data_IF_167997363637
#
_entry.id   IF_167997363637
#
_cell.length_a   1.000
_cell.length_b   1.000
_cell.length_c   1.000
_cell.angle_alpha   90.00
_cell.angle_beta   90.00
_cell.angle_gamma   90.00
#
_symmetry.space_group_name_H-M   'P 1'
#
loop_
_entity.id
_entity.type
_entity.pdbx_description
1 polymer ?
#
# COMPACT_ATOMS: atom_id res chain seq x y z
N UNK A 1 -1.44 8.18 -5.09
CA UNK A 1 -1.93 7.68 -6.51
C UNK A 1 -1.36 8.41 -7.29
N UNK A 2 -0.48 7.42 -8.74
CA UNK A 2 -0.02 7.91 -9.81
C UNK A 2 -0.91 8.33 -10.91
N UNK A 3 -0.96 9.34 -11.28
CA UNK A 3 -2.34 9.03 -12.40
C UNK A 3 -1.51 8.79 -13.93
N UNK A 4 -2.33 8.26 -14.32
CA UNK A 4 -1.83 7.34 -15.99
C UNK A 4 -1.75 8.64 -17.14
N UNK A 5 -2.60 9.64 -16.83
CA UNK A 5 -2.93 10.35 -17.86
C UNK A 5 -3.86 11.40 -17.17
N UNK A 6 -3.79 12.80 -17.68
CA UNK A 6 -4.70 13.97 -17.57
C UNK A 6 -6.13 13.83 -17.72
N UNK A 7 -6.34 12.59 -18.24
CA UNK A 7 -8.38 12.64 -18.34
C UNK A 7 -8.70 11.15 -17.25
N UNK A 8 -7.51 10.64 -16.46
CA UNK A 8 -8.21 10.04 -15.25
C UNK A 8 -8.28 11.40 -13.86
N UNK A 9 -8.87 10.81 -12.65
CA UNK A 9 -8.93 11.57 -11.92
C UNK A 9 -8.01 12.24 -11.50
N UNK A 10 -8.23 13.31 -10.96
CA UNK A 10 -7.06 14.26 -10.38
C UNK A 10 -6.36 13.61 -9.10
N UNK A 11 -4.67 13.86 -8.95
CA UNK A 11 -4.09 13.29 -7.47
C UNK A 11 -4.63 14.41 -6.65
N UNK A 12 -5.41 14.32 -5.60
CA UNK A 12 -5.77 15.27 -4.91
C UNK A 12 -4.74 15.50 -3.74
N UNK A 13 -3.80 14.30 -3.39
CA UNK A 13 -2.64 14.49 -2.63
C UNK A 13 -1.48 13.16 -2.65
N UNK A 14 -0.43 13.34 -2.59
CA UNK A 14 0.76 12.72 -2.67
C UNK A 14 1.24 13.02 -0.84
N UNK A 15 0.76 11.45 -0.26
CA UNK A 15 1.06 10.96 0.82
C UNK A 15 2.58 10.66 1.29
N UNK A 16 3.19 11.29 2.54
CA UNK A 16 4.73 11.00 2.96
C UNK A 16 4.69 9.43 3.32
N UNK A 17 6.02 9.24 3.51
CA UNK A 17 6.62 8.17 3.74
C UNK A 17 5.81 7.80 5.25
N UNK A 18 5.61 8.43 5.95
CA UNK A 18 4.77 8.24 7.39
C UNK A 18 3.90 8.20 7.37
N UNK A 19 2.72 8.58 6.44
CA UNK A 19 1.53 8.58 6.28
C UNK A 19 1.54 7.23 5.91
N UNK A 20 2.06 6.39 5.08
CA UNK A 20 2.14 5.26 5.20
C UNK A 20 2.39 4.15 6.13
N UNK A 21 3.36 4.68 7.31
CA UNK A 21 3.87 4.18 8.44
C UNK A 21 2.62 3.78 9.14
N UNK A 22 2.15 4.75 9.20
CA UNK A 22 0.93 5.21 10.26
C UNK A 22 -0.74 4.26 9.89
N UNK A 23 -1.02 3.95 8.45
CA UNK A 23 -1.47 3.10 7.75
C UNK A 23 -1.21 1.43 8.07
N UNK A 24 -0.27 1.20 8.08
CA UNK A 24 0.24 -0.19 8.29
C UNK A 24 0.05 -0.55 9.59
N UNK A 25 0.55 0.47 10.82
CA UNK A 25 -0.07 0.10 11.89
C UNK A 25 -1.61 0.21 12.08
N UNK A 26 -2.00 0.70 11.90
CA UNK A 26 -3.81 0.99 11.82
C UNK A 26 -4.25 -0.49 11.63
N UNK A 27 -4.02 -0.80 10.20
CA UNK A 27 -3.89 -2.07 10.08
C UNK A 27 -3.79 -3.19 10.11
N UNK A 28 -2.64 -2.75 11.21
CA UNK A 28 -1.88 -3.97 12.01
C UNK A 28 -2.88 -3.72 13.43
N UNK A 29 -3.25 -3.15 14.01
CA UNK A 29 -4.30 -3.21 14.85
C UNK A 29 -5.50 -3.54 14.46
N UNK A 30 -6.04 -3.15 13.37
CA UNK A 30 -7.22 -4.04 12.67
C UNK A 30 -7.37 -5.82 12.61
N UNK A 31 -6.22 -6.24 12.54
CA UNK A 31 -6.21 -7.83 12.02
C UNK A 31 -5.91 -8.32 11.07
N UNK A 32 -5.57 -7.39 10.19
CA UNK A 32 -4.90 -7.64 9.04
C UNK A 32 -3.85 -8.70 9.18
N UNK A 33 -3.41 -9.86 8.69
CA UNK A 33 -2.66 -10.68 8.46
C UNK A 33 -1.53 -10.23 7.74
N UNK A 34 -1.59 -9.65 6.85
CA UNK A 34 -0.38 -9.45 5.56
C UNK A 34 -0.76 -7.87 5.35
N UNK A 35 0.25 -7.11 5.84
CA UNK A 35 -0.33 -5.60 5.27
C UNK A 35 1.00 -4.82 4.42
N UNK A 36 1.42 -4.50 3.49
CA UNK A 36 2.19 -3.80 2.56
C UNK A 36 1.79 -2.63 2.28
N UNK A 37 2.13 -1.45 3.06
CA UNK A 37 2.15 -0.19 2.83
C UNK A 37 3.40 1.07 2.32
N UNK A 38 3.31 1.51 1.13
CA UNK A 38 4.55 2.31 0.87
C UNK A 38 4.13 2.97 -0.27
N UNK A 39 4.51 4.01 -0.98
CA UNK A 39 4.43 4.38 -2.42
C UNK A 39 4.69 4.09 -3.42
N UNK A 40 5.57 2.66 -3.80
CA UNK A 40 5.69 1.97 -4.49
C UNK A 40 4.87 0.63 -5.00
N UNK A 41 4.34 0.66 -3.61
CA UNK A 41 3.34 -0.81 -3.65
C UNK A 41 2.13 -0.91 -4.44
N UNK A 42 2.31 -2.09 -5.08
CA UNK A 42 1.49 -2.67 -6.02
C UNK A 42 0.82 -3.46 -5.65
N UNK A 43 -0.84 -4.02 -5.94
CA UNK A 43 -1.52 -4.86 -5.62
C UNK A 43 -0.82 -6.58 -6.20
N UNK A 44 -0.30 -6.30 -7.52
CA UNK A 44 0.67 -7.74 -7.66
C UNK A 44 2.12 -7.57 -7.39
N UNK A 45 2.60 -6.84 -6.31
CA UNK A 45 4.27 -7.08 -5.47
C UNK A 45 3.89 -8.16 -4.57
N UNK A 46 4.70 -8.96 -4.91
CA UNK A 46 4.89 -10.19 -3.69
C UNK A 46 3.60 -10.79 -3.75
N UNK A 47 2.36 -10.74 -4.58
CA UNK A 47 0.81 -11.20 -4.60
C UNK A 47 0.50 -12.71 -4.29
N UNK A 48 2.00 -13.48 -4.71
CA UNK A 48 2.31 -14.91 -4.77
C UNK A 48 2.83 -14.89 -3.16
N UNK A 49 3.61 -14.04 -2.48
CA UNK A 49 4.07 -14.34 -1.35
C UNK A 49 3.16 -14.36 -0.39
N UNK A 50 2.65 -13.07 -0.33
CA UNK A 50 1.78 -12.69 0.42
C UNK A 50 0.22 -13.38 0.84
N UNK A 51 -0.09 -14.30 -0.75
CA UNK A 51 -0.89 -15.83 -0.34
C UNK A 51 -0.35 -16.74 -0.26
N UNK A 52 1.12 -17.19 0.04
CA UNK A 52 1.52 -18.16 0.68
C UNK A 52 1.54 -17.65 2.22
N UNK A 53 1.29 -16.54 2.75
CA UNK A 53 1.67 -15.83 4.11
C UNK A 53 2.98 -15.59 4.76
N UNK A 54 3.86 -15.08 3.70
CA UNK A 54 4.93 -14.89 3.95
C UNK A 54 5.31 -13.23 3.69
N UNK A 55 5.93 -13.39 4.54
CA UNK A 55 5.81 -11.32 5.13
C UNK A 55 6.70 -11.01 4.29
N UNK A 56 6.05 -10.09 3.57
CA UNK A 56 6.86 -8.96 2.73
C UNK A 56 7.26 -7.93 3.72
N UNK A 57 8.56 -6.97 3.55
CA UNK A 57 8.97 -6.27 4.61
C UNK A 57 8.43 -5.24 4.22
#
# INVERSE_FOLDING_TARGET
>A
YLQPSKHHLAVEEYITPEQFDRYKELATEMGFSQVASGPMVRSSYHADLQAAGESIG
#
